data_IF_193530325865
#
_entry.id   IF_193530325865
#
_cell.length_a   1.000
_cell.length_b   1.000
_cell.length_c   1.000
_cell.angle_alpha   90.00
_cell.angle_beta   90.00
_cell.angle_gamma   90.00
#
_symmetry.space_group_name_H-M   'P 1'
#
loop_
_entity.id
_entity.type
_entity.pdbx_description
1 polymer ?
#
# COMPACT_ATOMS: atom_id res chain seq x y z
N UNK A 1 -10.77 -26.23 -6.65
CA UNK A 1 -9.89 -25.96 -7.10
C UNK A 1 -9.67 -24.53 -7.15
N UNK A 2 -9.20 -24.14 -6.62
CA UNK A 2 -8.83 -21.99 -6.74
C UNK A 2 -7.61 -22.23 -7.41
N UNK A 3 -7.37 -22.40 -8.91
CA UNK A 3 -6.50 -21.76 -9.59
C UNK A 3 -5.96 -20.29 -9.30
N UNK A 4 -4.46 -20.45 -8.96
CA UNK A 4 -3.77 -19.55 -8.96
C UNK A 4 -3.57 -18.42 -8.86
N UNK A 5 -4.88 -17.57 -8.53
CA UNK A 5 -5.14 -16.03 -9.00
C UNK A 5 -4.50 -15.53 -7.62
N UNK A 6 -4.08 -16.11 -6.56
CA UNK A 6 -3.63 -15.57 -5.25
C UNK A 6 -2.10 -15.39 -5.15
N UNK A 7 -1.37 -15.28 -6.12
CA UNK A 7 -0.01 -14.92 -6.18
C UNK A 7 0.39 -13.72 -5.63
N UNK A 8 0.94 -13.72 -4.61
CA UNK A 8 1.17 -12.28 -3.90
C UNK A 8 1.71 -11.23 -4.99
N UNK A 9 1.02 -10.32 -5.47
CA UNK A 9 1.30 -9.33 -6.58
C UNK A 9 2.43 -8.46 -6.40
N UNK A 10 3.40 -8.51 -6.81
CA UNK A 10 4.84 -7.84 -6.90
C UNK A 10 4.88 -6.46 -6.10
N UNK A 11 5.12 -6.00 -4.77
CA UNK A 11 5.26 -4.98 -4.64
C UNK A 11 5.62 -4.44 -3.53
N UNK A 12 6.93 -5.28 -2.85
CA UNK A 12 7.69 -4.85 -1.78
C UNK A 12 8.96 -4.76 -2.28
N UNK A 13 9.14 -3.94 -3.60
CA UNK A 13 10.90 -3.81 -3.90
C UNK A 13 10.99 -2.51 -4.69
N UNK A 14 10.69 -1.60 -3.60
CA UNK A 14 10.43 0.10 -4.14
C UNK A 14 12.57 0.40 -4.65
N UNK A 15 13.26 -0.40 -4.59
CA UNK A 15 14.48 -0.01 -5.01
C UNK A 15 15.11 -1.44 -6.00
N UNK A 16 16.34 -0.73 -6.76
CA UNK A 16 17.02 -1.33 -7.97
C UNK A 16 17.76 -1.94 -7.06
N UNK A 17 17.68 -3.26 -6.62
CA UNK A 17 18.55 -4.13 -5.50
C UNK A 17 19.87 -4.13 -5.81
N UNK A 18 20.77 -3.79 -5.02
CA UNK A 18 21.86 -4.22 -5.00
C UNK A 18 22.50 -5.58 -5.39
N UNK A 19 23.52 -6.10 -6.18
CA UNK A 19 24.09 -7.16 -6.46
C UNK A 19 23.79 -7.89 -5.79
N UNK A 20 24.13 -7.44 -3.96
CA UNK A 20 23.90 -8.44 -3.06
C UNK A 20 22.81 -9.11 -2.89
N UNK A 21 22.11 -7.75 -2.90
CA UNK A 21 20.67 -8.03 -2.44
C UNK A 21 20.11 -8.59 -3.47
N UNK A 22 20.00 -8.72 -4.67
CA UNK A 22 19.61 -9.77 -5.65
C UNK A 22 20.41 -11.47 -4.99
N UNK A 23 21.45 -11.75 -4.63
CA UNK A 23 21.60 -13.11 -4.25
C UNK A 23 21.69 -13.32 -3.11
N UNK A 24 21.48 -12.31 -2.12
CA UNK A 24 20.76 -13.16 -0.72
C UNK A 24 19.84 -11.93 -0.21
N UNK A 25 18.75 -12.23 0.64
CA UNK A 25 17.70 -11.51 1.26
C UNK A 25 18.09 -10.58 1.90
N UNK A 26 17.39 -9.55 2.55
CA UNK A 26 17.76 -8.59 3.40
C UNK A 26 17.09 -8.67 4.46
N UNK A 27 18.37 -8.98 5.34
CA UNK A 27 17.68 -9.29 6.83
C UNK A 27 17.74 -7.89 7.51
N UNK A 28 16.16 -7.76 7.91
CA UNK A 28 15.45 -8.13 8.57
C UNK A 28 14.40 -7.84 9.78
N UNK A 29 14.33 -6.90 10.02
CA UNK A 29 13.19 -6.68 11.51
C UNK A 29 11.76 -7.02 11.75
N UNK A 30 10.86 -7.58 9.94
CA UNK A 30 10.19 -8.07 9.99
C UNK A 30 10.53 -9.31 9.32
N UNK A 31 10.19 -10.55 9.86
CA UNK A 31 10.25 -11.64 9.55
C UNK A 31 9.19 -11.77 8.37
N UNK A 32 10.16 -12.45 7.25
CA UNK A 32 9.91 -12.36 5.91
C UNK A 32 8.18 -13.69 5.76
N UNK A 33 7.18 -13.60 5.14
CA UNK A 33 6.57 -12.08 4.51
C UNK A 33 5.01 -11.82 5.98
N UNK A 34 5.38 -11.17 6.38
CA UNK A 34 4.71 -10.65 7.59
C UNK A 34 3.92 -9.30 6.96
N UNK A 35 4.23 -9.20 6.14
CA UNK A 35 3.83 -7.73 5.09
C UNK A 35 2.93 -7.92 3.66
N UNK A 36 1.81 -7.70 3.05
CA UNK A 36 1.55 -7.76 1.97
C UNK A 36 1.11 -6.12 1.03
N UNK A 37 1.50 -6.00 0.49
CA UNK A 37 1.25 -5.12 -0.55
C UNK A 37 0.91 -4.83 -2.12
N UNK A 38 -0.46 -4.33 -2.14
CA UNK A 38 -1.27 -4.40 -3.14
C UNK A 38 -1.49 -3.19 -3.75
N UNK A 39 -0.84 -2.68 -4.96
CA UNK A 39 -1.54 -1.46 -5.58
C UNK A 39 -2.55 -1.43 -6.70
N UNK A 40 -3.33 -0.82 -6.89
CA UNK A 40 -4.52 -1.21 -7.94
C UNK A 40 -5.23 0.27 -8.48
N UNK A 41 -5.89 0.55 -9.37
CA UNK A 41 -6.27 1.39 -9.60
C UNK A 41 -7.50 1.76 -9.49
N UNK A 42 -8.50 2.94 -8.46
CA UNK A 42 -9.45 3.16 -8.46
C UNK A 42 -10.47 3.08 -9.35
N UNK A 43 -10.73 2.07 -10.33
CA UNK A 43 -11.84 1.86 -11.65
C UNK A 43 -11.71 0.48 -10.86
N UNK A 44 -13.07 0.00 -11.69
CA UNK A 44 -14.15 -1.07 -12.18
C UNK A 44 -13.65 -1.66 -13.70
N UNK A 45 -13.25 -2.67 -13.13
CA UNK A 45 -12.88 -4.16 -12.26
C UNK A 45 -11.92 -4.18 -11.39
N UNK A 46 -11.14 -3.50 -11.58
CA UNK A 46 -9.67 -3.07 -10.54
C UNK A 46 -9.76 -3.06 -9.35
N UNK A 47 -10.80 -2.28 -8.69
CA UNK A 47 -11.02 -1.94 -7.38
C UNK A 47 -11.82 -3.26 -7.08
N UNK A 48 -13.21 -3.53 -7.95
CA UNK A 48 -13.61 -4.49 -6.92
C UNK A 48 -12.98 -5.90 -7.33
N UNK A 49 -11.93 -6.70 -8.22
CA UNK A 49 -11.29 -7.14 -7.96
C UNK A 49 -10.48 -7.51 -6.40
N UNK A 50 -9.16 -6.59 -6.39
CA UNK A 50 -8.61 -6.03 -5.37
C UNK A 50 -9.38 -6.22 -4.22
N UNK A 51 -10.38 -5.96 -3.62
CA UNK A 51 -11.60 -6.07 -2.31
C UNK A 51 -11.98 -7.45 -2.59
N UNK A 52 -12.43 -8.22 -3.67
CA UNK A 52 -13.19 -9.21 -3.30
C UNK A 52 -11.75 -10.36 -3.52
N UNK A 53 -10.41 -10.27 -3.09
CA UNK A 53 -9.34 -10.87 -2.69
C UNK A 53 -9.01 -10.47 -1.16
N UNK A 54 -9.76 -10.23 -0.47
CA UNK A 54 -9.63 -9.29 0.56
C UNK A 54 -9.99 -10.50 1.25
N UNK A 55 -11.26 -10.93 1.69
CA UNK A 55 -11.32 -11.97 2.88
C UNK A 55 -10.76 -13.42 2.40
N UNK A 56 -10.31 -14.00 1.04
CA UNK A 56 -9.22 -14.76 1.35
C UNK A 56 -8.25 -14.88 1.57
N UNK A 57 -7.37 -13.51 1.23
CA UNK A 57 -6.16 -13.02 1.95
C UNK A 57 -5.81 -13.37 3.56
N UNK A 58 -7.18 -12.56 4.25
CA UNK A 58 -7.59 -12.38 5.57
C UNK A 58 -7.98 -13.83 6.36
N UNK A 59 -8.26 -15.07 5.23
CA UNK A 59 -8.67 -15.88 5.73
C UNK A 59 -7.09 -17.09 5.95
N UNK A 60 -6.32 -17.00 4.83
CA UNK A 60 -5.38 -17.93 4.76
C UNK A 60 -4.24 -17.01 5.61
N UNK A 61 -3.91 -16.33 5.70
CA UNK A 61 -3.31 -15.54 5.69
C UNK A 61 -3.40 -14.29 7.22
N UNK A 62 -4.12 -14.83 8.23
CA UNK A 62 -4.66 -14.37 9.46
C UNK A 62 -3.67 -13.32 10.31
N UNK A 63 -1.95 -14.00 10.45
CA UNK A 63 -1.02 -12.86 10.85
C UNK A 63 0.32 -12.29 10.15
N UNK A 64 -0.22 -11.66 8.70
CA UNK A 64 -0.28 -11.07 7.38
C UNK A 64 -0.64 -9.36 7.41
N UNK A 65 0.07 -8.32 8.05
CA UNK A 65 -0.68 -7.04 7.56
C UNK A 65 -0.53 -6.92 6.21
N UNK A 66 -1.46 -5.63 5.57
CA UNK A 66 -2.21 -5.43 4.27
C UNK A 66 -1.91 -4.61 4.53
N UNK A 67 -1.38 -3.34 2.72
CA UNK A 67 -1.58 -2.46 3.31
C UNK A 67 -2.00 -2.23 1.34
N UNK A 68 -3.17 -1.72 0.78
CA UNK A 68 -3.52 -1.84 -0.23
C UNK A 68 -3.53 -0.08 -0.92
N UNK A 69 -3.25 0.25 -1.98
CA UNK A 69 -3.00 1.35 -2.09
C UNK A 69 -3.81 1.36 -3.95
N UNK A 70 -4.91 2.32 -3.30
CA UNK A 70 -5.91 2.80 -4.77
C UNK A 70 -5.20 4.17 -5.52
N UNK A 71 -4.98 3.86 -6.47
CA UNK A 71 -4.32 5.06 -7.21
C UNK A 71 -5.40 5.39 -8.75
N UNK A 72 -5.32 6.92 -8.34
CA UNK A 72 -6.39 7.19 -9.43
C UNK A 72 -6.07 6.85 -10.73
N UNK A 73 -7.71 6.65 -11.68
CA UNK A 73 -7.49 5.93 -13.26
C UNK A 73 -7.67 7.28 -14.40
N UNK A 74 -6.93 8.21 -13.23
CA UNK A 74 -6.67 9.66 -14.48
C UNK A 74 -5.65 9.30 -15.23
N UNK A 75 -6.05 10.10 -16.57
CA UNK A 75 -4.52 9.85 -17.06
C UNK A 75 -3.31 11.11 -17.04
N UNK A 76 -3.86 12.38 -16.64
CA UNK A 76 -2.94 12.73 -16.24
C UNK A 76 -2.18 12.61 -14.76
N UNK A 77 -0.50 13.37 -14.73
CA UNK A 77 -0.30 13.06 -13.52
C UNK A 77 -0.56 13.48 -12.05
N UNK A 78 -0.59 13.27 -10.73
CA UNK A 78 -0.91 13.67 -9.55
C UNK A 78 -0.32 14.81 -9.59
N UNK A 79 -1.47 15.72 -8.63
CA UNK A 79 -0.35 17.03 -8.15
C UNK A 79 0.75 16.59 -7.43
N UNK A 80 1.60 17.75 -7.64
CA UNK A 80 3.12 17.44 -7.04
C UNK A 80 3.08 18.00 -5.74
N UNK A 81 4.19 18.06 -5.09
CA UNK A 81 4.04 18.35 -3.60
C UNK A 81 4.28 19.72 -3.31
N UNK A 82 2.95 20.06 -2.53
CA UNK A 82 3.24 21.43 -2.29
C UNK A 82 4.25 22.39 -1.63
N UNK A 83 4.50 21.13 -0.65
CA UNK A 83 5.80 21.41 0.42
C UNK A 83 7.24 20.41 0.38
N UNK A 84 7.98 20.48 -0.58
CA UNK A 84 8.98 19.37 -0.58
C UNK A 84 9.80 19.71 0.51
N UNK A 85 10.41 18.48 1.36
CA UNK A 85 11.67 18.57 2.04
C UNK A 85 10.99 18.90 3.37
N UNK A 86 9.73 18.93 3.87
CA UNK A 86 9.18 18.95 4.80
C UNK A 86 9.29 17.39 5.75
N UNK A 87 9.55 17.04 6.99
CA UNK A 87 9.13 15.61 7.36
C UNK A 87 8.03 15.21 7.33
N UNK A 88 8.24 14.11 7.65
CA UNK A 88 6.82 12.94 6.85
C UNK A 88 6.13 13.15 7.97
N UNK A 89 4.95 12.60 8.74
CA UNK A 89 3.69 12.84 9.74
C UNK A 89 3.39 11.73 9.75
N UNK A 90 3.13 10.65 10.94
CA UNK A 90 2.00 9.45 11.00
C UNK A 90 1.07 10.04 10.15
N UNK A 91 0.30 9.07 8.96
CA UNK A 91 -0.59 9.38 8.50
C UNK A 91 -2.24 9.53 9.45
N UNK A 92 -2.78 9.84 9.45
CA UNK A 92 -4.38 10.13 10.10
C UNK A 92 -5.55 9.17 9.44
N UNK A 93 -6.18 8.05 10.03
CA UNK A 93 -7.11 7.46 9.33
C UNK A 93 -8.17 8.08 9.35
N UNK A 94 -9.63 7.89 8.26
CA UNK A 94 -10.27 8.68 8.19
C UNK A 94 -11.04 8.87 8.75
N UNK A 95 -12.41 9.99 9.65
CA UNK A 95 -13.14 9.66 10.38
C UNK A 95 -14.47 10.62 9.67
N UNK A 96 -15.63 8.95 9.40
CA UNK A 96 -15.94 7.71 10.11
C UNK A 96 -14.76 6.68 9.40
N UNK A 97 -14.10 5.99 9.98
CA UNK A 97 -13.21 5.04 9.56
C UNK A 97 -13.97 4.13 8.56
N UNK A 98 -15.11 3.94 8.54
CA UNK A 98 -15.67 2.89 7.29
C UNK A 98 -16.38 3.66 6.14
N UNK A 99 -15.94 5.03 6.08
CA UNK A 99 -16.42 5.90 4.78
C UNK A 99 -15.22 5.58 3.73
N UNK A 100 -15.58 4.67 2.80
CA UNK A 100 -14.71 4.20 2.05
C UNK A 100 -14.97 5.20 1.09
N UNK A 101 -13.16 5.98 0.62
CA UNK A 101 -13.13 7.31 0.17
C UNK A 101 -13.53 6.98 -1.58
N UNK A 102 -14.39 7.63 -2.00
CA UNK A 102 -14.26 7.41 -3.90
C UNK A 102 -13.29 7.81 -4.39
N UNK A 103 -12.34 8.44 -3.84
CA UNK A 103 -11.70 9.42 -4.72
C UNK A 103 -9.96 9.08 -4.40
N UNK A 104 -9.81 8.76 -5.37
CA UNK A 104 -7.88 8.07 -5.18
C UNK A 104 -7.31 9.75 -5.33
N UNK A 105 -5.75 9.17 -4.54
CA UNK A 105 -5.27 8.49 -3.93
C UNK A 105 -5.18 8.40 -2.40
N UNK A 106 -5.97 7.04 -1.88
CA UNK A 106 -6.52 6.44 -0.73
C UNK A 106 -6.04 5.02 -0.52
N UNK A 107 -5.27 4.62 0.76
CA UNK A 107 -5.07 3.39 0.85
C UNK A 107 -5.36 3.42 2.49
N UNK A 108 -5.83 1.58 2.36
CA UNK A 108 -6.12 1.00 3.57
C UNK A 108 -5.07 0.07 4.16
N UNK A 109 -5.20 -0.15 5.50
CA UNK A 109 -4.46 -0.88 5.98
C UNK A 109 -5.31 -1.80 7.24
N UNK A 110 -4.52 -2.81 6.95
CA UNK A 110 -4.77 -3.77 7.84
C UNK A 110 -3.81 -4.61 8.97
N UNK A 111 -4.08 -4.54 10.39
CA UNK A 111 -3.10 -5.13 11.03
C UNK A 111 -3.20 -6.42 11.51
N UNK A 112 -4.19 -7.20 11.49
CA UNK A 112 -4.83 -9.01 11.64
C UNK A 112 -5.95 -8.18 12.41
N UNK A 113 -6.74 -7.01 12.51
CA UNK A 113 -7.87 -7.00 13.02
C UNK A 113 -8.72 -6.17 12.30
N UNK A 114 -8.46 -5.13 12.37
CA UNK A 114 -9.49 -3.91 11.49
C UNK A 114 -8.89 -3.52 10.76
N UNK A 115 -9.69 -3.34 9.10
CA UNK A 115 -9.11 -2.60 8.29
C UNK A 115 -9.50 -1.05 8.39
N UNK A 116 -8.65 -0.30 8.31
CA UNK A 116 -8.72 1.08 8.42
C UNK A 116 -8.05 2.36 7.18
N UNK A 117 -8.51 2.95 6.78
CA UNK A 117 -9.10 3.80 5.23
C UNK A 117 -8.21 4.99 5.76
N UNK A 118 -7.66 5.52 5.20
CA UNK A 118 -6.66 6.35 4.85
C UNK A 118 -6.58 7.32 3.33
N UNK A 119 -6.72 8.56 3.77
CA UNK A 119 -6.27 9.54 2.42
C UNK A 119 -4.90 9.37 1.99
N UNK A 120 -4.56 9.86 1.11
CA UNK A 120 -2.91 9.52 0.65
C UNK A 120 -2.77 10.80 0.22
N UNK A 121 -1.85 11.01 1.16
CA UNK A 121 -1.67 12.81 1.45
C UNK A 121 -0.04 12.98 1.21
N UNK A 122 0.60 14.27 0.68
CA UNK A 122 2.02 14.64 1.06
C UNK A 122 2.70 14.89 2.12
N UNK A 123 3.79 14.18 2.80
CA UNK A 123 4.52 14.89 3.40
C UNK A 123 3.77 14.23 4.90
N UNK A 124 3.35 12.74 4.69
CA UNK A 124 2.16 11.51 5.64
C UNK A 124 3.28 10.27 5.33
N UNK A 125 3.41 9.74 6.54
CA UNK A 125 3.71 8.40 6.43
C UNK A 125 2.95 6.65 7.14
N UNK A 126 2.67 5.61 6.98
CA UNK A 126 2.09 4.67 7.97
C UNK A 126 3.22 4.24 8.37
N UNK A 127 3.05 3.64 9.68
CA UNK A 127 3.96 2.91 9.90
C UNK A 127 3.18 1.62 10.55
N UNK A 128 3.84 0.47 10.32
CA UNK A 128 3.39 -0.65 9.76
C UNK A 128 3.89 -1.19 11.27
N UNK A 129 2.64 -2.26 11.72
CA UNK A 129 3.19 -2.97 13.29
C UNK A 129 4.39 -3.49 12.80
N UNK A 130 5.05 -4.31 11.93
CA UNK A 130 6.29 -4.81 12.46
C UNK A 130 7.40 -3.83 12.06
N UNK A 131 6.80 -2.33 12.18
CA UNK A 131 7.76 -1.65 12.80
C UNK A 131 8.44 -0.76 11.38
N UNK A 132 8.44 -1.14 10.42
CA UNK A 132 8.70 -0.40 8.61
C UNK A 132 7.75 0.78 8.67
N UNK A 133 8.25 1.80 7.76
CA UNK A 133 7.47 2.78 7.47
C UNK A 133 7.83 3.34 5.65
N UNK A 134 6.16 3.35 5.79
CA UNK A 134 6.14 3.33 4.12
C UNK A 134 5.90 4.60 3.97
N UNK A 135 6.46 5.62 3.31
CA UNK A 135 6.57 6.98 2.86
C UNK A 135 5.75 6.89 1.95
N UNK A 136 4.86 7.89 2.09
CA UNK A 136 3.52 8.19 0.92
C UNK A 136 4.25 8.81 -0.19
N UNK A 137 5.49 9.99 0.25
CA UNK A 137 6.17 11.06 -0.73
C UNK A 137 6.73 9.95 -1.63
N UNK A 138 6.96 8.91 -1.76
CA UNK A 138 7.64 7.99 -2.75
C UNK A 138 7.03 7.86 -3.74
N UNK A 139 5.15 7.12 -3.38
CA UNK A 139 4.11 6.69 -4.07
C UNK A 139 3.74 7.66 -4.53
N UNK A 140 3.03 8.88 -3.96
CA UNK A 140 2.92 9.67 -4.72
C UNK A 140 3.73 10.51 -5.70
N UNK A 141 4.90 10.46 -5.62
CA UNK A 141 6.52 10.96 -6.22
C UNK A 141 6.18 10.05 -7.46
N UNK A 142 6.26 9.12 -7.51
CA UNK A 142 6.28 8.17 -8.70
C UNK A 142 4.71 8.33 -9.90
N UNK A 143 3.74 8.78 -9.20
CA UNK A 143 2.50 9.16 -10.26
C UNK A 143 2.27 10.77 -10.59
N UNK A 144 3.21 11.02 -9.67
CA UNK A 144 3.20 12.53 -10.08
C UNK A 144 3.81 12.90 -10.81
N UNK A 145 5.03 12.28 -11.52
CA UNK A 145 5.46 12.34 -12.94
C UNK A 145 4.91 12.05 -14.14
N UNK A 146 5.27 12.80 -14.98
CA UNK A 146 4.83 12.74 -16.52
C UNK A 146 5.29 11.63 -17.14
#
# INVERSE_FOLDING_TARGET
MAGNDYKPDVGVWFQRLTYQQLHNPIANACLPPNVYIEVFYNRDPNRQRAFDKLPVIQQNFPAIEFVRIALPDSQGPFRQNPNPGVASVPSTPENPPNVRTNRAPYFIYWNGTNATYYKFNWNEHLVLGCGWTLELNNVLGSISRP
#
